data_IF_716692728147
#
_entry.id   IF_716692728147
#
_cell.length_a   1.000
_cell.length_b   1.000
_cell.length_c   1.000
_cell.angle_alpha   90.00
_cell.angle_beta   90.00
_cell.angle_gamma   90.00
#
_symmetry.space_group_name_H-M   'P 1'
#
loop_
_entity.id
_entity.type
_entity.pdbx_description
1 polymer ?
#
# COMPACT_ATOMS: atom_id res chain seq x y z
N UNK A 1 26.47 -20.37 30.58
CA UNK A 1 26.40 -19.85 29.47
C UNK A 1 24.93 -20.04 28.86
N UNK A 2 24.75 -21.61 28.94
CA UNK A 2 23.66 -22.17 28.55
C UNK A 2 22.10 -21.56 29.57
N UNK A 3 22.06 -21.19 30.40
CA UNK A 3 21.10 -20.67 31.22
C UNK A 3 20.74 -18.74 31.01
N UNK A 4 21.52 -18.55 30.30
CA UNK A 4 21.17 -16.96 30.03
C UNK A 4 20.90 -16.99 28.46
N UNK A 5 21.34 -18.10 27.93
CA UNK A 5 21.07 -18.25 26.58
C UNK A 5 19.01 -18.97 26.48
N UNK A 6 19.36 -19.53 27.42
CA UNK A 6 17.59 -20.09 27.58
C UNK A 6 17.06 -18.57 27.87
N UNK A 7 17.04 -17.93 28.92
CA UNK A 7 16.86 -17.04 29.97
C UNK A 7 16.14 -15.80 28.44
N UNK A 8 17.09 -16.00 27.59
CA UNK A 8 17.03 -14.80 26.40
C UNK A 8 16.42 -15.13 25.32
N UNK A 9 15.67 -16.89 25.14
CA UNK A 9 14.67 -16.82 24.81
C UNK A 9 13.57 -17.43 24.89
N UNK A 10 13.54 -17.21 26.32
CA UNK A 10 12.45 -17.25 27.14
C UNK A 10 11.95 -16.14 27.18
N UNK A 11 12.96 -14.52 27.16
CA UNK A 11 12.48 -13.33 27.28
C UNK A 11 12.09 -12.59 25.48
N UNK A 12 12.64 -13.75 24.86
CA UNK A 12 11.83 -13.92 22.79
C UNK A 12 10.46 -14.65 23.08
N UNK A 13 10.00 -14.66 24.08
CA UNK A 13 8.76 -15.35 24.77
C UNK A 13 7.47 -14.94 23.35
N UNK A 14 7.01 -16.28 22.54
CA UNK A 14 6.20 -15.53 21.57
C UNK A 14 5.38 -14.69 21.86
N UNK A 15 4.87 -13.37 21.11
CA UNK A 15 4.16 -12.46 21.70
C UNK A 15 2.87 -13.01 22.57
N UNK A 16 2.07 -12.18 23.08
CA UNK A 16 1.07 -12.63 23.98
C UNK A 16 -0.11 -11.96 22.48
N UNK A 17 -0.35 -13.16 22.19
CA UNK A 17 -1.21 -13.39 21.07
C UNK A 17 -2.43 -12.33 21.38
N UNK A 18 -3.05 -12.07 22.58
CA UNK A 18 -4.02 -10.91 23.01
C UNK A 18 -3.64 -9.45 22.78
N UNK A 19 -2.26 -9.15 23.07
CA UNK A 19 -1.44 -8.18 22.69
C UNK A 19 -1.27 -8.10 20.87
N UNK A 20 -0.81 -8.68 19.68
CA UNK A 20 -1.22 -8.95 18.51
C UNK A 20 -1.88 -8.87 18.08
N UNK A 21 -3.32 -9.77 18.70
CA UNK A 21 -4.82 -8.98 18.06
C UNK A 21 -4.95 -7.92 18.46
N UNK A 22 -4.47 -6.93 19.53
CA UNK A 22 -4.90 -5.71 19.50
C UNK A 22 -4.30 -4.78 18.98
N UNK A 23 -2.87 -5.11 18.32
CA UNK A 23 -2.10 -4.14 17.55
C UNK A 23 -2.91 -4.53 16.24
N UNK A 24 -3.49 -5.84 15.23
CA UNK A 24 -3.91 -5.83 14.44
C UNK A 24 -5.13 -5.22 14.32
N UNK A 25 -5.99 -5.22 15.46
CA UNK A 25 -7.52 -4.28 15.35
C UNK A 25 -6.75 -2.67 15.11
N UNK A 26 -5.84 -2.38 16.13
CA UNK A 26 -5.09 -0.70 16.12
C UNK A 26 -4.64 -0.07 14.45
N UNK A 27 -3.71 -1.02 13.62
CA UNK A 27 -3.51 -1.22 12.42
C UNK A 27 -4.63 -1.34 11.72
N UNK A 28 -5.81 -1.98 11.55
CA UNK A 28 -7.06 -1.57 10.94
C UNK A 28 -8.07 -0.56 10.98
N UNK A 29 -7.96 -0.08 12.45
CA UNK A 29 -8.61 0.94 12.84
C UNK A 29 -7.64 2.44 11.89
N UNK A 30 -6.33 2.38 12.13
CA UNK A 30 -5.23 3.46 11.56
C UNK A 30 -5.84 3.29 9.66
N UNK A 31 -5.87 1.96 8.92
CA UNK A 31 -5.53 1.59 7.91
C UNK A 31 -7.51 2.43 7.35
N UNK A 32 -8.06 1.99 7.89
CA UNK A 32 -9.42 3.24 7.63
C UNK A 32 -9.87 4.01 7.64
N UNK A 33 -9.10 4.79 8.50
CA UNK A 33 -8.89 6.63 8.56
C UNK A 33 -8.04 6.86 7.59
N UNK A 34 -7.22 6.23 6.96
CA UNK A 34 -6.57 6.65 5.80
C UNK A 34 -6.85 6.67 4.69
N UNK A 35 -7.80 5.09 5.15
CA UNK A 35 -8.30 5.25 2.88
C UNK A 35 -9.73 6.52 3.59
N UNK A 36 -10.43 6.59 4.38
CA UNK A 36 -11.28 7.76 4.68
C UNK A 36 -10.74 9.23 4.15
N UNK A 37 -9.49 9.60 4.90
CA UNK A 37 -9.05 10.46 4.03
C UNK A 37 -8.41 11.16 2.58
N UNK A 38 -7.85 9.72 2.26
CA UNK A 38 -8.03 9.76 0.74
C UNK A 38 -9.20 9.45 -0.21
N UNK A 39 -10.14 9.51 0.22
CA UNK A 39 -11.54 9.55 -0.15
C UNK A 39 -12.11 11.31 -0.12
N UNK A 40 -11.78 11.59 0.91
CA UNK A 40 -12.10 12.84 1.29
C UNK A 40 -11.11 14.01 0.25
N UNK A 41 -9.98 13.58 0.28
CA UNK A 41 -9.11 14.07 -1.02
C UNK A 41 -9.41 14.07 -2.57
N UNK A 42 -9.84 12.58 -2.69
CA UNK A 42 -10.84 12.44 -4.13
C UNK A 42 -11.65 13.90 -4.39
N UNK A 43 -12.17 13.67 -3.43
CA UNK A 43 -14.10 14.43 -3.59
C UNK A 43 -13.60 15.97 -3.56
N UNK A 44 -12.75 16.54 -2.81
CA UNK A 44 -12.23 17.55 -2.70
C UNK A 44 -11.50 18.45 -3.98
N UNK A 45 -10.84 17.28 -4.65
CA UNK A 45 -9.89 17.43 -5.74
C UNK A 45 -10.88 17.19 -7.07
N UNK A 46 -12.10 16.71 -7.23
CA UNK A 46 -12.80 17.19 -8.01
C UNK A 46 -14.13 17.90 -8.29
N UNK A 47 -14.20 18.63 -6.90
CA UNK A 47 -15.11 19.76 -6.61
C UNK A 47 -13.73 21.13 -7.35
N UNK A 48 -12.64 21.08 -6.55
CA UNK A 48 -11.84 21.90 -7.68
C UNK A 48 -11.44 21.51 -8.86
N UNK A 49 -11.54 20.63 -9.98
CA UNK A 49 -11.50 20.49 -11.36
C UNK A 49 -13.13 21.26 -11.99
N UNK A 50 -14.19 20.92 -10.64
CA UNK A 50 -15.56 20.99 -11.36
C UNK A 50 -15.52 22.95 -11.43
N UNK A 51 -14.89 23.40 -10.47
CA UNK A 51 -14.82 24.98 -10.53
C UNK A 51 -14.06 25.58 -11.60
N UNK A 52 -12.38 24.81 -10.97
CA UNK A 52 -11.43 24.75 -12.38
C UNK A 52 -11.74 25.10 -14.25
N UNK A 53 -13.17 23.97 -14.20
CA UNK A 53 -13.71 23.97 -15.71
C UNK A 53 -14.50 25.45 -15.93
N UNK A 54 -15.52 25.73 -14.97
CA UNK A 54 -16.40 26.75 -15.24
C UNK A 54 -15.63 28.24 -15.32
N UNK A 55 -14.53 28.18 -14.75
CA UNK A 55 -13.63 29.41 -14.67
C UNK A 55 -12.86 29.28 -16.08
N UNK A 56 -12.30 28.14 -16.77
CA UNK A 56 -11.86 27.98 -17.66
C UNK A 56 -13.11 28.37 -19.25
N UNK A 57 -14.20 27.34 -18.65
CA UNK A 57 -15.36 28.15 -19.76
C UNK A 57 -15.46 29.46 -19.95
N UNK A 58 -15.38 30.38 -18.60
CA UNK A 58 -15.73 31.84 -17.99
C UNK A 58 -14.33 32.37 -19.03
N UNK A 59 -13.68 32.03 -19.03
CA UNK A 59 -12.11 32.92 -19.17
C UNK A 59 -12.40 33.06 -21.09
N UNK A 60 -12.60 31.93 -21.70
CA UNK A 60 -13.21 31.47 -23.18
C UNK A 60 -14.25 31.93 -23.79
N UNK A 61 -15.32 32.02 -23.21
CA UNK A 61 -16.24 32.80 -23.33
C UNK A 61 -16.02 34.48 -23.01
N UNK A 62 -15.65 35.23 -21.88
CA UNK A 62 -15.19 36.31 -21.92
C UNK A 62 -14.06 36.72 -23.13
N UNK A 63 -13.38 35.60 -23.79
CA UNK A 63 -12.56 36.27 -24.83
C UNK A 63 -13.15 36.39 -25.61
N UNK A 64 -14.12 35.44 -26.42
CA UNK A 64 -14.82 35.47 -27.71
C UNK A 64 -15.73 36.70 -27.65
N UNK A 65 -16.49 37.17 -26.65
CA UNK A 65 -17.21 38.46 -26.58
C UNK A 65 -16.22 39.63 -27.17
N UNK A 66 -15.28 39.63 -26.14
CA UNK A 66 -14.63 40.58 -26.18
C UNK A 66 -14.19 40.83 -27.29
N UNK A 67 -13.39 39.41 -28.14
CA UNK A 67 -13.09 39.40 -29.94
C UNK A 67 -14.09 39.93 -30.76
N UNK A 68 -15.99 39.70 -30.88
CA UNK A 68 -16.98 40.16 -31.22
C UNK A 68 -16.93 42.01 -31.05
N UNK A 69 -16.20 42.35 -30.44
CA UNK A 69 -16.72 43.61 -30.15
C UNK A 69 -15.08 44.53 -30.42
N UNK A 70 -14.15 43.72 -31.04
CA UNK A 70 -12.83 44.15 -31.48
C UNK A 70 -11.77 44.57 -30.42
N UNK A 71 -12.37 44.19 -28.92
CA UNK A 71 -11.19 44.20 -27.68
C UNK A 71 -10.52 43.60 -27.57
N UNK A 72 -9.12 43.27 -28.57
CA UNK A 72 -7.97 42.94 -28.58
C UNK A 72 -7.40 43.15 -27.15
N UNK A 73 -7.36 43.90 -26.17
CA UNK A 73 -6.57 43.64 -24.38
C UNK A 73 -7.46 43.16 -24.14
N UNK A 74 -8.82 42.81 -23.84
CA UNK A 74 -9.64 41.84 -23.31
C UNK A 74 -9.33 40.55 -23.95
N UNK A 75 -9.03 40.39 -25.33
CA UNK A 75 -8.89 38.85 -25.84
C UNK A 75 -7.63 38.66 -25.11
N UNK A 76 -6.09 39.32 -25.36
CA UNK A 76 -5.28 38.73 -24.91
C UNK A 76 -5.30 38.36 -23.49
N UNK A 77 -5.85 39.42 -22.36
CA UNK A 77 -6.43 38.78 -21.08
C UNK A 77 -6.56 37.53 -20.69
N UNK A 78 -8.00 37.31 -21.86
CA UNK A 78 -8.95 36.28 -21.39
C UNK A 78 -8.03 34.69 -21.52
N UNK A 79 -6.99 34.93 -23.27
CA UNK A 79 -6.45 33.77 -23.57
C UNK A 79 -5.05 33.34 -22.66
N UNK A 80 -4.79 34.14 -21.90
CA UNK A 80 -3.69 34.17 -20.93
C UNK A 80 -4.68 33.74 -19.53
N UNK A 81 -5.46 33.77 -19.14
CA UNK A 81 -5.71 33.53 -17.94
C UNK A 81 -6.64 31.81 -18.29
N UNK A 82 -7.19 32.12 -19.50
CA UNK A 82 -7.52 30.28 -20.08
C UNK A 82 -6.65 29.22 -20.30
N UNK A 83 -5.35 30.03 -20.62
CA UNK A 83 -3.89 29.00 -20.59
C UNK A 83 -3.49 28.25 -19.62
N UNK A 84 -3.84 29.13 -18.26
CA UNK A 84 -3.26 29.33 -16.50
C UNK A 84 -4.23 28.21 -16.22
N UNK A 85 -5.42 28.27 -16.77
CA UNK A 85 -6.73 27.23 -16.37
C UNK A 85 -6.70 26.05 -16.64
N UNK A 86 -6.26 26.00 -17.97
CA UNK A 86 -5.72 24.62 -18.65
C UNK A 86 -4.78 24.35 -18.26
N UNK A 87 -3.86 24.20 -17.80
CA UNK A 87 -2.51 23.81 -17.27
C UNK A 87 -2.97 23.49 -15.69
N UNK A 88 -3.67 24.20 -14.94
CA UNK A 88 -4.05 23.84 -13.70
C UNK A 88 -5.21 22.84 -13.74
N UNK A 89 -5.75 22.67 -15.23
CA UNK A 89 -6.53 21.43 -14.98
C UNK A 89 -6.02 20.33 -15.26
N UNK A 90 -5.25 20.26 -16.57
CA UNK A 90 -4.37 19.47 -16.68
C UNK A 90 -3.48 18.40 -15.03
N UNK A 91 -2.99 19.20 -14.34
CA UNK A 91 -2.37 18.95 -13.04
C UNK A 91 -3.85 18.40 -12.19
N UNK A 92 -4.54 19.05 -12.14
CA UNK A 92 -6.17 18.62 -11.29
C UNK A 92 -6.30 17.23 -11.91
N UNK A 93 -6.05 16.88 -12.99
CA UNK A 93 -6.78 15.34 -13.37
C UNK A 93 -5.64 14.34 -13.37
N UNK A 94 -4.62 14.64 -13.48
CA UNK A 94 -3.17 14.03 -13.19
C UNK A 94 -3.45 13.46 -11.52
N UNK A 95 -3.67 14.73 -10.82
CA UNK A 95 -3.84 14.35 -8.86
C UNK A 95 -5.26 13.59 -8.91
N UNK A 96 -6.27 13.66 -9.87
CA UNK A 96 -7.50 12.92 -9.29
C UNK A 96 -6.87 11.87 -9.87
N UNK A 97 -6.52 11.08 -11.07
CA UNK A 97 -5.77 9.40 -11.01
C UNK A 97 -4.66 9.16 -10.09
N UNK A 98 -3.93 9.76 -9.74
CA UNK A 98 -3.14 9.15 -8.84
C UNK A 98 -3.84 9.05 -7.07
N UNK A 99 -4.75 9.92 -6.96
CA UNK A 99 -5.51 9.99 -5.73
C UNK A 99 -6.51 8.54 -6.18
N UNK A 100 -7.01 8.32 -6.90
CA UNK A 100 -7.58 7.41 -7.07
C UNK A 100 -7.25 5.97 -7.14
N UNK A 101 -5.77 6.29 -8.24
CA UNK A 101 -4.98 4.71 -7.74
C UNK A 101 -4.02 4.16 -6.29
N UNK A 102 -4.34 5.10 -5.82
CA UNK A 102 -3.62 5.17 -4.11
C UNK A 102 -4.59 4.86 -3.17
N UNK A 103 -6.22 5.47 -3.57
CA UNK A 103 -7.25 4.79 -2.66
C UNK A 103 -7.73 3.32 -2.71
N UNK A 104 -7.51 2.86 -4.77
CA UNK A 104 -7.38 1.22 -4.75
C UNK A 104 -6.52 0.42 -3.89
N UNK A 105 -5.57 0.77 -3.92
CA UNK A 105 -4.35 0.37 -3.35
C UNK A 105 -4.63 0.20 -1.74
N UNK A 106 -4.83 1.52 -1.46
CA UNK A 106 -4.93 1.61 0.27
C UNK A 106 -6.45 0.35 0.29
N UNK A 107 -7.40 0.85 -0.46
CA UNK A 107 -8.96 -0.36 0.02
C UNK A 107 -7.90 -1.95 0.04
N UNK A 108 -7.10 -1.98 -1.09
CA UNK A 108 -7.31 -3.94 -0.73
C UNK A 108 -6.06 -4.05 0.37
N UNK A 109 -5.28 -2.99 0.73
CA UNK A 109 -4.35 -3.23 2.07
C UNK A 109 -5.32 -3.41 3.50
N UNK A 110 -6.05 -2.36 3.31
CA UNK A 110 -7.48 -2.63 4.51
C UNK A 110 -8.13 -4.36 4.55
N UNK A 111 -8.75 -4.61 3.18
CA UNK A 111 -8.81 -5.65 2.40
C UNK A 111 -8.46 -6.96 3.70
N UNK A 112 -7.27 -6.83 2.77
CA UNK A 112 -6.25 -7.87 3.52
C UNK A 112 -6.00 -7.75 4.96
N UNK A 113 -5.64 -6.65 5.44
CA UNK A 113 -5.43 -6.15 6.96
C UNK A 113 -6.55 -6.98 7.30
N UNK A 114 -7.81 -6.77 7.18
CA UNK A 114 -9.25 -7.65 7.88
C UNK A 114 -9.56 -8.98 7.44
N UNK A 115 -8.60 -9.52 6.67
CA UNK A 115 -8.94 -10.68 6.53
C UNK A 115 -7.72 -11.39 7.16
N UNK A 116 -6.69 -10.95 7.57
CA UNK A 116 -5.61 -11.31 8.36
C UNK A 116 -6.36 -11.45 10.13
N UNK A 117 -6.67 -10.49 10.25
CA UNK A 117 -7.20 -10.01 11.63
C UNK A 117 -8.40 -11.15 11.50
N UNK A 118 -9.50 -11.21 11.05
CA UNK A 118 -10.66 -12.62 11.50
C UNK A 118 -10.29 -13.87 11.14
N UNK A 119 -8.84 -14.17 10.21
CA UNK A 119 -8.11 -15.51 10.90
C UNK A 119 -7.44 -15.54 12.16
N UNK A 120 -7.27 -14.35 12.32
CA UNK A 120 -6.42 -14.91 13.95
C UNK A 120 -7.43 -14.40 14.51
N UNK A 121 -8.45 -13.78 14.35
CA UNK A 121 -9.24 -13.97 15.90
C UNK A 121 -10.16 -15.51 15.79
N UNK A 122 -10.40 -16.25 14.65
CA UNK A 122 -10.60 -17.78 14.52
C UNK A 122 -10.01 -18.13 14.96
N UNK A 123 -8.85 -18.50 14.46
CA UNK A 123 -7.63 -19.68 15.17
C UNK A 123 -7.22 -19.17 16.49
N UNK A 124 -7.39 -18.41 17.06
CA UNK A 124 -6.84 -17.44 18.43
C UNK A 124 -7.44 -18.89 19.88
N UNK A 125 -8.37 -19.51 19.55
CA UNK A 125 -8.51 -20.50 20.80
C UNK A 125 -7.69 -21.78 20.54
N UNK A 126 -7.58 -22.03 19.17
CA UNK A 126 -6.53 -23.50 19.16
C UNK A 126 -5.13 -22.97 19.39
N UNK A 127 -4.70 -21.23 18.67
CA UNK A 127 -3.24 -21.31 19.22
C UNK A 127 -3.06 -20.67 20.62
N UNK A 128 -4.31 -20.73 21.52
CA UNK A 128 -4.47 -19.96 23.01
C UNK A 128 -4.25 -21.73 23.81
N UNK A 129 -4.89 -22.87 23.48
CA UNK A 129 -4.60 -24.17 23.62
C UNK A 129 -3.48 -24.85 23.26
N UNK A 130 -2.72 -24.13 21.63
CA UNK A 130 -1.50 -25.21 21.63
C UNK A 130 -0.56 -24.56 22.47
N UNK A 131 -0.46 -22.98 22.71
CA UNK A 131 0.26 -22.42 23.78
C UNK A 131 0.52 -22.72 25.10
N UNK A 132 -1.00 -23.02 25.68
CA UNK A 132 -0.83 -23.69 27.07
C UNK A 132 -0.17 -24.96 26.89
N UNK A 133 -0.60 -25.69 26.36
CA UNK A 133 0.03 -27.11 26.28
C UNK A 133 1.57 -27.31 25.88
N UNK A 134 2.25 -26.30 25.23
CA UNK A 134 3.27 -25.77 25.30
C UNK A 134 3.97 -25.71 26.79
N UNK A 135 3.37 -24.36 27.33
CA UNK A 135 3.54 -24.05 28.81
C UNK A 135 3.50 -25.23 30.23
N UNK A 136 2.46 -26.00 29.94
CA UNK A 136 2.33 -26.94 30.68
C UNK A 136 3.17 -28.08 30.47
N UNK A 137 4.14 -28.72 29.21
CA UNK A 137 5.34 -29.33 29.13
C UNK A 137 5.42 -30.45 28.14
N UNK A 138 3.81 -30.57 27.84
CA UNK A 138 3.00 -31.53 26.87
C UNK A 138 4.01 -31.61 25.65
N UNK A 139 5.16 -31.61 25.54
CA UNK A 139 6.03 -31.80 24.13
C UNK A 139 5.81 -32.54 23.37
N UNK A 140 4.99 -32.02 21.88
CA UNK A 140 4.51 -32.39 20.95
C UNK A 140 6.01 -33.02 20.44
N UNK A 141 5.73 -34.13 19.85
CA UNK A 141 7.13 -34.61 19.33
C UNK A 141 7.92 -33.65 18.05
N UNK A 142 8.65 -33.09 18.74
CA UNK A 142 9.36 -31.66 18.06
C UNK A 142 9.63 -32.21 16.50
N UNK A 143 8.90 -30.93 15.88
CA UNK A 143 9.32 -30.93 14.35
C UNK A 143 10.56 -29.87 14.76
N UNK A 144 11.11 -30.30 15.02
CA UNK A 144 12.79 -29.81 15.15
C UNK A 144 13.04 -28.58 14.10
N UNK A 145 12.44 -27.37 14.96
CA UNK A 145 12.56 -26.05 14.15
C UNK A 145 13.63 -25.74 13.48
N UNK A 146 15.13 -26.26 14.11
CA UNK A 146 16.17 -26.14 13.69
C UNK A 146 16.48 -26.80 12.21
N UNK A 147 15.74 -28.17 12.00
CA UNK A 147 15.52 -28.71 10.73
C UNK A 147 14.70 -28.34 9.66
N UNK A 148 13.74 -27.98 10.17
CA UNK A 148 12.61 -26.57 9.29
C UNK A 148 13.27 -25.27 8.50
N UNK A 149 14.05 -24.80 9.79
CA UNK A 149 14.96 -24.19 9.69
C UNK A 149 15.92 -24.16 8.20
N UNK A 150 16.76 -25.51 8.30
CA UNK A 150 17.58 -25.64 7.56
C UNK A 150 17.20 -26.20 6.15
N UNK A 151 15.92 -26.66 6.31
CA UNK A 151 15.04 -27.10 5.26
C UNK A 151 14.85 -25.56 4.19
N UNK A 152 14.23 -24.66 4.37
CA UNK A 152 14.16 -23.48 4.38
C UNK A 152 14.98 -22.89 3.88
N UNK A 153 16.25 -22.81 4.42
CA UNK A 153 17.38 -22.20 3.57
C UNK A 153 18.64 -23.16 2.35
N UNK A 154 17.95 -24.26 2.52
CA UNK A 154 18.46 -25.31 1.45
C UNK A 154 17.88 -24.95 0.38
N UNK A 155 15.96 -24.94 0.29
CA UNK A 155 15.23 -24.90 -0.62
C UNK A 155 15.38 -23.12 -1.19
N UNK A 156 15.44 -22.05 -0.31
CA UNK A 156 16.14 -20.75 -0.98
C UNK A 156 17.12 -20.57 -2.18
N UNK A 157 18.90 -21.44 -1.40
CA UNK A 157 20.11 -21.52 -2.27
C UNK A 157 19.57 -22.26 -2.98
N UNK A 158 18.75 -23.01 -3.33
CA UNK A 158 18.40 -24.36 -4.61
C UNK A 158 17.86 -23.18 -5.46
N UNK A 159 16.68 -22.74 -5.40
CA UNK A 159 16.01 -21.47 -6.28
C UNK A 159 16.77 -19.99 -6.44
N UNK A 160 17.83 -20.07 -5.92
CA UNK A 160 18.81 -18.76 -6.22
C UNK A 160 19.80 -19.22 -7.54
N UNK A 161 20.39 -20.23 -6.83
CA UNK A 161 21.54 -21.17 -7.81
C UNK A 161 20.49 -21.52 -9.18
N UNK A 162 19.19 -21.44 -9.25
CA UNK A 162 18.56 -22.28 -10.30
C UNK A 162 18.45 -20.95 -11.24
N UNK A 163 18.04 -19.83 -10.48
CA UNK A 163 17.84 -18.45 -11.21
C UNK A 163 19.27 -18.10 -11.98
N UNK A 164 20.19 -18.24 -11.10
CA UNK A 164 21.18 -18.01 -11.49
C UNK A 164 21.68 -18.84 -12.86
N UNK A 165 21.51 -19.59 -13.38
CA UNK A 165 22.21 -20.11 -13.53
C UNK A 165 21.10 -20.25 -15.13
N UNK A 166 19.73 -20.09 -14.75
CA UNK A 166 18.94 -19.26 -15.82
C UNK A 166 19.18 -17.97 -16.65
N UNK A 167 19.51 -17.16 -15.58
CA UNK A 167 20.38 -15.56 -16.06
C UNK A 167 21.61 -16.29 -17.01
N UNK A 168 22.73 -16.55 -16.28
CA UNK A 168 23.79 -17.21 -17.24
C UNK A 168 23.75 -17.74 -18.81
N UNK A 169 22.70 -17.91 -18.78
CA UNK A 169 21.94 -19.09 -20.23
C UNK A 169 21.59 -17.91 -20.92
N UNK A 170 20.79 -17.12 -20.51
CA UNK A 170 20.52 -15.56 -20.66
C UNK A 170 21.51 -14.82 -21.75
N UNK A 171 22.05 -14.33 -20.47
CA UNK A 171 23.41 -13.61 -21.07
C UNK A 171 24.46 -14.48 -22.01
N UNK A 172 24.82 -15.70 -21.88
CA UNK A 172 25.22 -16.46 -22.93
C UNK A 172 24.44 -16.16 -24.34
N UNK A 173 23.16 -16.18 -24.72
CA UNK A 173 22.43 -16.19 -25.58
C UNK A 173 22.62 -14.61 -26.35
N UNK A 174 22.06 -13.47 -25.36
CA UNK A 174 22.83 -12.23 -25.47
C UNK A 174 23.40 -12.04 -26.07
N UNK A 175 24.55 -12.43 -25.50
CA UNK A 175 26.51 -12.37 -26.26
C UNK A 175 26.74 -12.56 -27.83
N UNK A 176 25.76 -13.66 -28.02
CA UNK A 176 26.30 -14.36 -29.48
C UNK A 176 25.13 -13.95 -30.46
N UNK A 177 24.61 -12.67 -30.47
CA UNK A 177 23.96 -11.81 -30.98
C UNK A 177 24.98 -10.33 -31.35
#
# INVERSE_FOLDING_TARGET
MRDAFRAALDAASTPDLRSLARQMREAVVDAKVAVAEVREAVVRTERELTLERQRLADAERRGRLAGEIQDAETVAVADRFAAKHRERLGVLERKLVNQKEEMALAQRELDDMQAQLKTAERDRPAMEARQSAREAGDGEPGLDLQDELLKSDMDRASREAAAARQLEELKKKMRKE
#
